data_IF_208961439785
#
_entry.id   IF_208961439785
#
_cell.length_a   1.000
_cell.length_b   1.000
_cell.length_c   1.000
_cell.angle_alpha   90.00
_cell.angle_beta   90.00
_cell.angle_gamma   90.00
#
_symmetry.space_group_name_H-M   'P 1'
#
loop_
_entity.id
_entity.type
_entity.pdbx_description
1 polymer ?
#
# COMPACT_ATOMS: atom_id res chain seq x y z
N UNK A 1 16.19 -12.75 -1.48
CA UNK A 1 16.56 -11.09 -0.56
C UNK A 1 15.33 -11.28 0.54
N UNK A 2 15.98 -10.59 1.77
CA UNK A 2 14.49 -10.66 2.77
C UNK A 2 15.09 -8.80 3.28
N UNK A 3 14.51 -8.37 3.38
CA UNK A 3 14.18 -7.13 4.22
C UNK A 3 13.08 -7.02 4.93
N UNK A 4 13.13 -6.08 6.32
CA UNK A 4 12.06 -6.19 7.04
C UNK A 4 11.32 -7.71 7.13
N UNK A 5 11.36 -8.21 7.48
CA UNK A 5 11.06 -10.27 7.23
C UNK A 5 10.31 -10.69 8.13
N UNK A 6 10.90 -10.28 9.42
CA UNK A 6 10.57 -9.93 10.80
C UNK A 6 9.08 -9.34 10.96
N UNK A 7 7.83 -10.15 11.07
CA UNK A 7 6.88 -9.47 11.14
C UNK A 7 5.95 -9.70 12.30
N UNK A 8 6.96 -10.11 12.95
CA UNK A 8 6.85 -9.78 14.81
C UNK A 8 7.18 -8.86 15.24
N UNK A 9 8.10 -7.99 14.55
CA UNK A 9 8.76 -6.67 15.00
C UNK A 9 8.02 -5.39 14.09
N UNK A 10 8.13 -4.65 14.83
CA UNK A 10 7.69 -3.42 14.58
C UNK A 10 8.65 -2.32 13.67
N UNK A 11 8.48 -2.05 12.44
CA UNK A 11 8.88 -1.31 11.61
C UNK A 11 8.53 -0.23 11.07
N UNK A 12 9.43 1.07 10.73
CA UNK A 12 8.94 2.46 10.19
C UNK A 12 10.42 2.61 9.05
N UNK A 13 9.47 2.81 7.91
CA UNK A 13 10.67 3.37 6.85
C UNK A 13 10.24 4.79 6.50
N UNK A 14 10.98 5.61 6.60
CA UNK A 14 10.90 7.24 5.39
C UNK A 14 11.29 6.92 4.42
N UNK A 15 10.23 6.29 4.01
CA UNK A 15 10.60 6.06 2.19
C UNK A 15 11.64 7.05 0.91
N UNK A 16 10.72 8.04 1.46
CA UNK A 16 11.28 9.58 0.75
C UNK A 16 13.22 9.73 0.84
N UNK A 17 13.71 9.11 2.34
CA UNK A 17 15.18 8.97 2.04
C UNK A 17 15.57 7.93 1.79
N UNK A 18 15.13 6.86 1.13
CA UNK A 18 15.54 5.53 0.67
C UNK A 18 16.27 5.66 -1.32
N UNK A 19 17.24 5.89 -1.55
CA UNK A 19 17.44 5.67 -2.85
C UNK A 19 16.82 4.80 -3.61
N UNK A 20 16.36 5.32 -5.11
CA UNK A 20 15.66 5.12 -5.72
C UNK A 20 16.68 3.69 -6.33
N UNK A 21 16.22 2.05 -6.16
CA UNK A 21 17.04 1.10 -7.14
C UNK A 21 16.13 0.86 -8.52
N UNK A 22 16.93 0.59 -9.61
CA UNK A 22 16.55 0.22 -10.51
C UNK A 22 15.67 -1.05 -10.09
N UNK A 23 15.03 -1.46 -10.83
CA UNK A 23 14.07 -2.98 -11.30
C UNK A 23 14.88 -3.28 -12.53
N UNK A 24 14.65 -4.36 -12.88
CA UNK A 24 14.94 -5.27 -14.24
C UNK A 24 14.47 -4.72 -15.56
N UNK A 25 13.20 -4.18 -14.75
CA UNK A 25 12.16 -3.40 -15.80
C UNK A 25 12.76 -2.03 -16.02
N UNK A 26 12.89 -2.27 -17.69
CA UNK A 26 13.72 -0.78 -18.08
C UNK A 26 12.50 0.26 -17.85
N UNK A 27 13.25 1.69 -17.40
CA UNK A 27 12.03 2.93 -16.77
C UNK A 27 11.19 2.39 -15.54
N UNK A 28 11.59 1.47 -14.60
CA UNK A 28 11.17 1.22 -13.48
C UNK A 28 11.86 0.98 -12.27
N UNK A 29 11.65 2.23 -11.29
CA UNK A 29 12.34 2.24 -10.24
C UNK A 29 11.71 2.07 -9.03
N UNK A 30 12.19 1.42 -8.13
CA UNK A 30 11.91 0.85 -6.31
C UNK A 30 12.43 1.55 -5.63
N UNK A 31 11.64 1.71 -4.06
CA UNK A 31 11.81 1.62 -2.81
C UNK A 31 10.96 0.20 -2.41
N UNK A 32 12.13 -0.82 -1.66
CA UNK A 32 11.54 -1.95 -1.11
C UNK A 32 11.01 -1.67 0.00
N UNK A 33 10.17 -1.82 0.96
CA UNK A 33 9.96 -1.71 2.37
C UNK A 33 9.77 -3.17 3.31
N UNK A 34 9.12 -4.12 2.71
CA UNK A 34 9.19 -5.75 2.99
C UNK A 34 9.26 -6.30 1.66
N UNK A 35 9.98 -7.25 2.22
CA UNK A 35 10.26 -8.34 1.20
C UNK A 35 10.66 -10.05 1.85
N UNK A 36 9.98 -11.44 0.98
CA UNK A 36 10.19 -12.39 1.82
C UNK A 36 10.13 -13.34 0.47
N UNK A 37 11.05 -14.16 0.51
CA UNK A 37 11.33 -15.78 -0.46
C UNK A 37 12.44 -15.06 -1.40
N UNK A 38 12.28 -16.06 -2.42
CA UNK A 38 13.77 -16.08 -3.40
C UNK A 38 13.28 -15.36 -4.68
N UNK A 39 13.15 -16.83 -5.83
CA UNK A 39 13.03 -15.25 -6.74
C UNK A 39 11.68 -14.85 -7.54
N UNK A 40 10.90 -15.88 -6.85
CA UNK A 40 9.77 -15.30 -6.32
C UNK A 40 9.22 -14.95 -4.99
N UNK A 41 8.64 -13.72 -4.76
CA UNK A 41 8.24 -12.95 -3.40
C UNK A 41 7.13 -12.24 -3.27
N UNK A 42 6.49 -12.46 -1.71
CA UNK A 42 5.86 -11.46 -1.27
C UNK A 42 6.75 -10.03 -1.10
N UNK A 43 6.62 -8.94 -1.54
CA UNK A 43 7.06 -8.12 -1.27
C UNK A 43 5.93 -6.61 -1.04
N UNK A 44 6.56 -5.66 -0.54
CA UNK A 44 5.97 -3.92 -0.68
C UNK A 44 6.51 -3.27 -0.88
N UNK A 45 6.18 -1.93 -1.80
CA UNK A 45 7.38 -1.53 -2.48
C UNK A 45 6.55 -0.17 -2.97
N UNK A 46 7.25 1.41 -3.07
CA UNK A 46 7.00 1.85 -3.84
C UNK A 46 7.61 1.77 -4.95
N UNK A 47 7.15 2.16 -6.18
CA UNK A 47 7.61 1.84 -7.81
C UNK A 47 7.37 3.39 -8.36
N UNK A 48 8.34 3.47 -9.07
CA UNK A 48 8.16 4.62 -10.18
C UNK A 48 8.17 4.33 -11.30
N UNK A 49 7.43 4.61 -11.89
CA UNK A 49 7.73 4.36 -13.82
C UNK A 49 7.94 5.85 -14.72
N UNK A 50 8.79 5.58 -14.92
CA UNK A 50 9.04 6.95 -15.97
C UNK A 50 8.26 7.35 -17.19
N UNK A 51 7.48 8.51 -17.61
CA UNK A 51 7.60 9.20 -18.68
C UNK A 51 7.17 8.18 -19.81
N UNK A 52 5.77 7.71 -20.68
CA UNK A 52 5.88 6.53 -22.21
C UNK A 52 6.66 5.20 -21.41
N UNK A 53 5.74 4.64 -20.32
CA UNK A 53 6.33 3.32 -19.56
C UNK A 53 5.38 2.42 -20.45
N UNK A 54 6.04 1.72 -20.89
CA UNK A 54 5.15 0.47 -21.45
C UNK A 54 5.65 -1.04 -21.18
N UNK A 55 4.63 -1.80 -20.99
CA UNK A 55 5.21 -3.21 -20.59
C UNK A 55 4.54 -4.19 -21.36
N UNK A 56 5.34 -5.47 -20.83
CA UNK A 56 5.09 -6.67 -21.90
C UNK A 56 3.57 -7.37 -20.88
N UNK A 57 2.45 -7.46 -21.99
CA UNK A 57 1.50 -8.27 -20.58
C UNK A 57 1.86 -9.24 -19.68
N UNK A 58 1.80 -9.49 -18.37
CA UNK A 58 2.19 -10.40 -17.24
C UNK A 58 0.44 -10.69 -16.74
N UNK A 59 0.89 -11.25 -15.83
CA UNK A 59 -0.30 -12.73 -14.80
C UNK A 59 0.17 -12.26 -13.65
N UNK A 60 -0.28 -11.84 -12.65
CA UNK A 60 -0.66 -12.56 -11.46
C UNK A 60 -0.76 -12.84 -10.69
N UNK A 61 0.17 -13.99 -10.54
CA UNK A 61 0.53 -15.36 -9.98
C UNK A 61 0.19 -15.66 -8.45
N UNK A 62 0.45 -14.19 -7.66
CA UNK A 62 -0.26 -13.86 -6.26
C UNK A 62 -0.75 -13.32 -6.27
N UNK A 63 -1.38 -12.34 -6.97
CA UNK A 63 -2.07 -10.89 -7.36
C UNK A 63 -1.17 -9.70 -7.07
N UNK A 64 -1.83 -8.71 -7.25
CA UNK A 64 -1.12 -7.16 -7.25
C UNK A 64 -2.28 -6.79 -6.48
N UNK A 65 -1.99 -5.45 -5.56
CA UNK A 65 -2.72 -4.51 -5.03
C UNK A 65 -1.86 -2.95 -5.28
N UNK A 66 -2.28 -1.75 -5.50
CA UNK A 66 -1.64 -1.05 -5.54
C UNK A 66 -2.81 0.46 -4.99
N UNK A 67 -1.96 1.35 -5.26
CA UNK A 67 -1.87 2.43 -4.63
C UNK A 67 -1.61 3.87 -5.38
N UNK A 68 -2.37 3.79 -6.70
CA UNK A 68 -1.61 5.33 -7.67
C UNK A 68 -1.33 6.60 -6.19
N UNK A 69 -0.12 7.10 -5.98
CA UNK A 69 0.16 8.07 -5.58
C UNK A 69 0.17 9.33 -5.83
N UNK A 70 1.00 9.17 -7.29
CA UNK A 70 1.02 10.47 -7.93
C UNK A 70 1.22 10.24 -9.24
N UNK A 71 0.75 10.89 -10.06
CA UNK A 71 0.70 10.47 -11.54
C UNK A 71 -0.64 9.78 -12.31
N UNK A 72 -0.15 9.08 -13.42
CA UNK A 72 -1.50 8.07 -13.86
C UNK A 72 -0.94 6.92 -14.75
N UNK A 73 -1.91 5.96 -13.93
CA UNK A 73 -1.27 4.32 -14.26
C UNK A 73 -2.24 4.08 -15.39
N UNK A 74 -1.42 2.87 -16.11
CA UNK A 74 -2.42 2.72 -17.21
C UNK A 74 -2.50 1.09 -17.78
N UNK A 75 -3.75 0.80 -18.01
CA UNK A 75 -3.51 -0.95 -18.84
C UNK A 75 -4.98 -0.67 -20.16
N UNK A 76 -5.07 -1.50 -20.30
CA UNK A 76 -6.06 -1.87 -21.42
C UNK A 76 -7.08 -1.66 -20.84
N UNK A 77 -7.93 -1.29 -19.67
CA UNK A 77 -8.99 -1.35 -19.15
C UNK A 77 -8.96 0.75 -19.05
N UNK A 78 -7.80 1.29 -19.04
CA UNK A 78 -7.89 3.02 -19.00
C UNK A 78 -7.07 3.23 -18.19
N UNK A 79 -7.28 4.79 -17.56
CA UNK A 79 -6.37 5.73 -17.02
C UNK A 79 -6.65 5.03 -15.59
N UNK A 80 -5.84 5.32 -14.61
CA UNK A 80 -5.92 4.98 -13.37
C UNK A 80 -5.11 6.16 -12.39
N UNK A 81 -6.05 7.19 -12.43
CA UNK A 81 -5.45 8.71 -12.02
C UNK A 81 -4.97 8.55 -10.31
N UNK A 82 -3.92 9.43 -9.69
CA UNK A 82 -3.68 9.02 -7.94
C UNK A 82 -4.83 9.00 -7.41
N UNK A 83 -4.50 8.84 -6.35
CA UNK A 83 -6.26 8.18 -5.66
C UNK A 83 -6.89 7.27 -5.91
N UNK A 84 -6.38 6.68 -7.50
CA UNK A 84 -7.04 5.14 -7.48
C UNK A 84 -6.20 3.84 -6.72
N UNK A 85 -6.77 3.05 -5.90
CA UNK A 85 -6.82 1.66 -5.14
C UNK A 85 -7.30 0.97 -6.38
N UNK A 86 -6.67 -0.27 -6.19
CA UNK A 86 -6.65 -1.33 -7.39
C UNK A 86 -5.86 -2.69 -6.61
N UNK A 87 -6.94 -3.69 -7.10
CA UNK A 87 -7.05 -5.06 -6.61
C UNK A 87 -7.18 -6.18 -8.04
N UNK A 88 -6.10 -6.33 -8.32
CA UNK A 88 -5.94 -7.69 -9.23
C UNK A 88 -5.76 -8.99 -8.98
N UNK A 89 -6.35 -10.17 -8.72
CA UNK A 89 -6.25 -11.26 -7.90
C UNK A 89 -5.65 -11.71 -8.67
N UNK A 90 -5.10 -12.90 -7.80
CA UNK A 90 -4.25 -14.47 -8.81
C UNK A 90 -4.82 -14.53 -9.69
N UNK A 91 -4.28 -14.96 -10.86
CA UNK A 91 -4.50 -14.87 -12.40
C UNK A 91 -4.89 -14.17 -12.71
N UNK A 92 -5.27 -12.99 -12.66
CA UNK A 92 -5.42 -11.54 -13.53
C UNK A 92 -4.08 -11.52 -14.26
N UNK A 93 -4.20 -10.67 -15.94
CA UNK A 93 -3.68 -10.51 -16.38
C UNK A 93 -3.34 -8.61 -16.84
N UNK A 94 -2.56 -8.34 -17.02
CA UNK A 94 -2.92 -6.65 -17.82
C UNK A 94 -1.72 -6.36 -18.66
N UNK A 95 -1.89 -5.33 -19.52
CA UNK A 95 -0.53 -4.47 -20.44
C UNK A 95 -0.49 -3.39 -19.81
N UNK A 96 0.53 -2.87 -18.46
CA UNK A 96 0.75 -1.85 -17.84
C UNK A 96 1.46 -0.84 -18.45
N UNK A 97 1.43 0.30 -18.11
CA UNK A 97 2.03 1.64 -18.99
C UNK A 97 2.10 2.54 -18.22
N UNK A 98 2.38 3.93 -18.34
CA UNK A 98 2.46 5.11 -17.63
C UNK A 98 2.88 6.29 -19.32
N UNK A 99 2.15 7.01 -19.83
CA UNK A 99 1.93 7.85 -20.52
C UNK A 99 2.91 8.60 -20.37
N UNK A 100 2.13 9.41 -18.90
CA UNK A 100 2.66 10.50 -18.03
C UNK A 100 3.56 10.23 -17.05
N UNK A 101 4.06 9.22 -16.28
CA UNK A 101 4.59 8.52 -15.29
C UNK A 101 3.71 8.15 -14.15
N UNK A 102 4.36 8.02 -13.39
CA UNK A 102 3.51 7.85 -12.12
C UNK A 102 4.31 7.32 -10.95
N UNK A 103 4.03 7.29 -9.38
CA UNK A 103 4.42 6.72 -8.38
C UNK A 103 3.31 5.78 -7.86
N UNK A 104 3.62 4.39 -7.59
CA UNK A 104 2.52 3.59 -7.34
C UNK A 104 3.41 3.28 -5.84
N UNK A 105 2.17 2.78 -4.78
CA UNK A 105 2.36 1.73 -3.42
C UNK A 105 1.73 0.66 -4.17
N UNK A 106 2.85 -0.09 -3.83
CA UNK A 106 2.39 -2.14 -4.85
C UNK A 106 2.75 -3.17 -4.23
N UNK A 107 2.00 -4.12 -3.76
CA UNK A 107 1.95 -5.26 -2.69
C UNK A 107 1.63 -6.11 -3.73
N UNK A 108 2.58 -7.13 -4.05
CA UNK A 108 2.85 -8.51 -4.49
C UNK A 108 2.48 -10.06 -4.02
N UNK A 109 2.16 -11.01 -4.63
CA UNK A 109 1.76 -12.25 -3.60
C UNK A 109 1.33 -11.83 -1.76
N UNK A 110 0.32 -11.06 -2.08
CA UNK A 110 -0.31 -11.25 -0.66
C UNK A 110 -1.75 -11.15 -0.58
N UNK A 111 -2.46 -11.98 -1.44
CA UNK A 111 -3.47 -12.38 -1.80
C UNK A 111 -4.27 -13.77 -1.51
N UNK A 112 -5.04 -13.99 -0.72
CA UNK A 112 -5.68 -15.58 -1.19
C UNK A 112 -5.45 -16.17 -2.36
N UNK A 113 -4.55 -17.29 -2.53
CA UNK A 113 -4.94 -17.89 -3.54
C UNK A 113 -6.05 -18.33 -4.54
N UNK A 114 -7.03 -18.43 -3.46
CA UNK A 114 -8.45 -18.46 -4.15
C UNK A 114 -9.36 -17.30 -4.71
N UNK A 115 -8.40 -15.89 -4.03
CA UNK A 115 -9.10 -14.55 -3.82
C UNK A 115 -9.73 -14.32 -5.60
N UNK A 116 -10.60 -13.89 -6.09
CA UNK A 116 -11.21 -13.49 -7.66
C UNK A 116 -11.69 -12.03 -7.81
N UNK A 117 -11.41 -11.19 -6.43
CA UNK A 117 -12.21 -10.21 -6.66
C UNK A 117 -11.25 -8.83 -7.00
N UNK A 118 -11.82 -8.87 -8.24
CA UNK A 118 -10.96 -8.10 -9.24
C UNK A 118 -12.18 -6.45 -9.32
N UNK A 119 -11.05 -5.47 -8.49
CA UNK A 119 -11.42 -3.96 -9.06
C UNK A 119 -10.56 -2.93 -8.70
N UNK A 120 -11.21 -1.81 -9.30
CA UNK A 120 -10.71 -0.55 -8.79
C UNK A 120 -11.89 0.32 -8.56
N UNK A 121 -10.97 1.32 -7.31
CA UNK A 121 -11.62 2.47 -6.63
C UNK A 121 -10.93 3.98 -6.71
N UNK A 122 -11.94 5.00 -6.68
CA UNK A 122 -11.06 6.65 -6.08
C UNK A 122 -11.12 6.07 -4.15
N UNK A 123 -10.51 5.90 -3.66
CA UNK A 123 -10.13 6.20 -2.01
C UNK A 123 -11.00 6.99 -1.39
N UNK A 124 -11.27 7.94 -2.12
CA UNK A 124 -11.81 8.89 -1.48
C UNK A 124 -13.33 9.18 -1.61
N UNK A 125 -13.96 8.53 -2.45
CA UNK A 125 -15.28 8.47 -2.97
C UNK A 125 -16.23 7.71 -2.12
N UNK A 126 -15.99 6.96 -1.21
CA UNK A 126 -16.80 6.48 0.02
C UNK A 126 -16.54 6.73 1.43
N UNK A 127 -16.05 7.80 1.25
CA UNK A 127 -15.56 8.57 2.94
C UNK A 127 -16.80 8.84 3.46
N UNK A 128 -16.71 8.44 4.62
CA UNK A 128 -17.84 8.60 5.72
C UNK A 128 -17.76 9.83 6.10
N UNK A 129 -19.33 10.32 6.59
CA UNK A 129 -18.80 11.75 7.80
C UNK A 129 -17.69 11.23 8.83
N UNK A 130 -16.96 12.11 9.45
CA UNK A 130 -15.79 12.32 10.16
C UNK A 130 -16.65 12.08 11.88
N UNK A 131 -15.84 11.08 11.96
CA UNK A 131 -15.91 10.98 13.62
C UNK A 131 -14.56 11.23 14.73
N UNK A 132 -14.89 12.10 15.65
CA UNK A 132 -13.99 12.83 15.84
C UNK A 132 -12.46 12.98 15.38
N UNK A 133 -13.22 13.83 14.11
CA UNK A 133 -12.23 14.67 13.25
C UNK A 133 -11.10 13.30 12.23
N UNK A 134 -12.02 12.04 12.14
CA UNK A 134 -11.36 10.89 11.07
C UNK A 134 -12.95 10.49 10.37
N UNK A 135 -12.44 10.68 8.99
CA UNK A 135 -13.48 10.41 7.60
C UNK A 135 -12.92 9.24 7.45
N UNK A 136 -13.47 8.19 6.99
CA UNK A 136 -12.46 6.83 6.62
C UNK A 136 -13.61 6.01 5.85
N UNK A 137 -13.06 5.41 4.62
CA UNK A 137 -13.71 4.91 3.05
C UNK A 137 -12.99 3.34 3.72
N UNK A 138 -13.53 2.28 3.74
CA UNK A 138 -13.50 1.16 3.31
C UNK A 138 -13.34 0.63 2.16
N UNK A 139 -12.10 0.14 1.89
CA UNK A 139 -11.79 -0.34 0.03
C UNK A 139 -11.83 -1.58 -0.12
N UNK A 140 -11.15 -2.38 0.83
CA UNK A 140 -11.62 -3.63 0.92
C UNK A 140 -11.59 -4.33 2.06
N UNK A 141 -12.80 -5.40 2.44
CA UNK A 141 -12.67 -6.30 3.44
C UNK A 141 -13.05 -7.72 3.14
N UNK A 142 -12.08 -8.54 3.83
CA UNK A 142 -12.56 -9.97 3.56
C UNK A 142 -12.42 -10.82 5.30
N UNK A 143 -12.13 -12.46 4.82
CA UNK A 143 -11.90 -12.96 6.72
C UNK A 143 -10.26 -12.82 6.95
N UNK A 144 -10.00 -12.10 6.34
CA UNK A 144 -8.32 -12.45 6.30
C UNK A 144 -7.80 -10.49 6.73
N UNK A 145 -8.80 -9.71 6.15
CA UNK A 145 -8.40 -8.21 5.84
C UNK A 145 -9.48 -7.25 5.87
N UNK A 146 -8.75 -6.25 6.79
CA UNK A 146 -9.83 -4.99 5.92
C UNK A 146 -8.72 -3.74 6.09
N UNK A 147 -9.08 -3.20 4.67
CA UNK A 147 -8.33 -1.98 3.97
C UNK A 147 -8.66 -0.49 4.13
N UNK A 148 -8.19 0.75 4.72
CA UNK A 148 -9.08 1.68 4.74
C UNK A 148 -8.48 2.67 4.01
N UNK A 149 -9.45 3.69 3.56
CA UNK A 149 -8.45 5.33 4.02
C UNK A 149 -9.14 6.19 4.47
N UNK A 150 -8.37 7.07 5.12
CA UNK A 150 -8.51 8.18 6.19
C UNK A 150 -8.21 9.48 5.95
N UNK A 151 -9.18 9.97 6.06
CA UNK A 151 -8.79 11.89 6.38
C UNK A 151 -8.57 11.74 7.65
N UNK A 152 -8.22 12.57 8.20
CA UNK A 152 -7.36 12.83 9.93
C UNK A 152 -7.46 14.24 9.89
N UNK A 153 -8.20 14.92 10.84
CA UNK A 153 -8.00 16.09 10.91
C UNK A 153 -7.08 16.92 11.64
N UNK A 154 -6.66 18.24 11.63
CA UNK A 154 -4.86 18.34 12.50
C UNK A 154 -5.86 18.28 14.39
N UNK A 155 -4.61 17.35 14.07
CA UNK A 155 -4.88 17.02 15.83
C UNK A 155 -5.52 16.03 16.29
N UNK A 156 -6.93 15.33 15.41
CA UNK A 156 -7.23 14.40 15.36
C UNK A 156 -6.40 12.92 15.51
N UNK A 157 -6.57 12.02 16.07
CA UNK A 157 -6.13 10.58 16.19
C UNK A 157 -6.88 9.36 15.81
N UNK A 158 -6.39 9.03 14.73
CA UNK A 158 -6.38 7.62 14.18
C UNK A 158 -6.03 6.39 14.88
N UNK A 159 -7.18 5.56 15.50
CA UNK A 159 -6.22 4.83 16.23
C UNK A 159 -7.10 3.54 15.65
N UNK A 160 -6.56 2.53 16.38
CA UNK A 160 -6.86 0.77 15.72
C UNK A 160 -6.02 -0.07 16.69
N UNK A 161 -7.18 -0.82 17.13
CA UNK A 161 -7.18 -2.21 17.92
C UNK A 161 -7.29 -3.45 17.73
N UNK A 162 -7.11 -3.52 15.95
CA UNK A 162 -6.97 -4.43 15.38
C UNK A 162 -6.01 -5.81 15.48
N UNK A 163 -6.53 -6.78 15.04
CA UNK A 163 -5.59 -8.18 15.73
C UNK A 163 -5.08 -8.19 14.17
N UNK A 164 -4.54 -9.21 13.93
CA UNK A 164 -3.11 -9.77 12.98
C UNK A 164 -2.44 -8.67 12.60
N UNK A 165 -2.16 -7.61 12.96
CA UNK A 165 -0.93 -6.46 12.82
C UNK A 165 -1.72 -5.26 12.19
N UNK A 166 -1.19 -4.58 11.98
CA UNK A 166 -1.29 -2.95 11.58
C UNK A 166 -0.32 -2.41 10.37
N UNK A 167 -0.67 -1.95 9.24
CA UNK A 167 0.25 -1.11 8.00
C UNK A 167 -0.81 -0.14 7.90
N UNK A 168 0.17 0.79 7.95
CA UNK A 168 0.05 2.22 7.31
C UNK A 168 1.14 3.04 6.31
N UNK A 169 0.72 3.68 5.45
CA UNK A 169 0.93 4.53 4.47
C UNK A 169 0.64 5.90 4.94
N UNK A 170 1.49 7.15 5.05
CA UNK A 170 1.08 8.40 4.94
C UNK A 170 0.98 9.09 3.37
N UNK A 171 -0.22 9.07 2.69
CA UNK A 171 -0.39 9.68 1.63
C UNK A 171 0.10 10.91 1.19
N UNK A 172 -0.60 11.60 1.92
CA UNK A 172 -0.73 13.17 2.42
C UNK A 172 -0.49 13.47 3.82
N UNK A 173 0.09 14.80 4.17
CA UNK A 173 0.59 15.64 5.15
C UNK A 173 1.59 14.61 6.17
N UNK A 174 1.20 14.66 7.99
CA UNK A 174 1.78 14.13 8.49
C UNK A 174 1.10 13.46 10.10
N UNK A 175 1.55 12.35 10.43
CA UNK A 175 1.00 11.98 11.89
C UNK A 175 1.86 11.50 13.25
N UNK A 176 2.31 11.80 14.36
CA UNK A 176 3.34 11.15 15.44
C UNK A 176 2.25 9.51 15.69
N UNK A 177 3.13 8.98 15.52
CA UNK A 177 2.75 7.58 16.02
C UNK A 177 4.13 7.05 17.43
N UNK A 178 3.80 7.26 18.76
CA UNK A 178 4.81 7.29 19.81
C UNK A 178 5.82 7.76 19.48
N UNK A 179 7.08 7.83 19.18
CA UNK A 179 8.02 8.65 19.32
C UNK A 179 8.42 8.99 17.81
N UNK A 180 7.51 8.46 16.58
CA UNK A 180 7.68 8.22 14.98
C UNK A 180 6.72 9.31 14.34
N UNK A 181 7.70 10.91 14.02
CA UNK A 181 6.85 11.29 13.08
C UNK A 181 7.17 11.29 11.33
N UNK A 182 5.99 10.40 11.15
CA UNK A 182 5.93 9.87 9.83
C UNK A 182 4.92 10.87 9.16
N UNK A 183 6.05 11.68 8.17
CA UNK A 183 5.43 12.21 7.13
C UNK A 183 4.83 11.60 5.84
N UNK A 184 4.40 12.52 4.58
CA UNK A 184 4.04 11.76 3.55
C UNK A 184 5.24 10.65 2.83
N UNK A 185 4.50 9.43 2.91
CA UNK A 185 5.51 8.40 2.08
C UNK A 185 6.01 7.93 2.85
N UNK A 186 6.04 7.55 4.50
CA UNK A 186 6.54 7.44 5.34
C UNK A 186 5.87 5.79 5.78
N UNK A 187 6.27 5.08 5.99
CA UNK A 187 5.67 3.74 6.18
C UNK A 187 5.77 3.10 7.72
N UNK A 188 5.11 2.43 8.38
CA UNK A 188 4.47 1.91 9.57
C UNK A 188 3.96 0.28 9.30
N UNK A 189 4.59 -0.56 10.30
CA UNK A 189 4.00 -1.98 10.35
C UNK A 189 4.70 -2.23 11.86
N UNK A 190 3.04 -2.24 12.21
CA UNK A 190 2.94 -3.16 13.76
C UNK A 190 2.70 -4.54 13.82
N UNK A 191 3.27 -5.12 14.71
CA UNK A 191 2.99 -6.92 14.72
C UNK A 191 1.82 -6.90 15.12
N UNK A 192 1.48 -8.34 15.16
CA UNK A 192 0.02 -8.73 16.35
C UNK A 192 -0.17 -8.23 17.56
N UNK A 193 -0.50 -8.10 17.89
CA UNK A 193 -0.92 -7.42 19.59
C UNK A 193 -0.59 -6.28 19.65
N UNK A 194 0.31 -4.88 18.62
CA UNK A 194 0.20 -3.79 19.32
C UNK A 194 -0.35 -2.72 18.16
N UNK A 195 -1.62 -1.99 19.15
CA UNK A 195 -2.41 -1.07 18.95
C UNK A 195 -1.69 0.27 18.07
N UNK A 196 -2.81 0.73 16.95
CA UNK A 196 -2.19 1.98 16.51
C UNK A 196 -2.89 3.07 17.38
N UNK A 197 -2.04 4.59 17.45
CA UNK A 197 -2.86 5.56 18.22
C UNK A 197 -1.89 6.33 16.89
N UNK A 198 -2.32 7.30 16.44
CA UNK A 198 -1.57 7.88 15.24
C UNK A 198 -2.18 9.37 15.61
N UNK A 199 -1.49 10.58 15.60
CA UNK A 199 -2.01 11.93 16.13
C UNK A 199 -1.72 12.76 14.49
N UNK A 200 -2.81 13.47 14.05
CA UNK A 200 -2.01 14.16 13.32
C UNK A 200 -1.72 15.13 13.24
N UNK A 201 -0.81 15.77 11.90
CA UNK A 201 -0.10 17.40 12.29
C UNK A 201 -1.05 18.30 12.46
N UNK A 202 -0.44 19.73 12.11
CA UNK A 202 -1.07 20.55 11.99
C UNK A 202 -1.83 20.98 10.81
N UNK A 203 -1.39 20.49 9.64
CA UNK A 203 -1.92 20.41 8.45
C UNK A 203 -2.96 19.15 8.10
N UNK A 204 -3.42 18.48 9.06
CA UNK A 204 -3.97 16.93 9.15
C UNK A 204 -3.02 15.68 8.32
N UNK A 205 -3.69 14.99 8.05
CA UNK A 205 -3.53 13.19 7.27
C UNK A 205 -3.99 12.97 6.28
N UNK A 206 -3.43 12.68 5.60
CA UNK A 206 -4.42 11.07 4.37
C UNK A 206 -3.61 10.28 5.02
N UNK A 207 -4.33 9.03 5.53
CA UNK A 207 -3.79 7.59 5.93
C UNK A 207 -4.12 6.65 4.92
N UNK A 208 -3.54 5.85 4.06
CA UNK A 208 -4.06 4.31 3.93
C UNK A 208 -3.68 3.55 5.14
N UNK A 209 -4.77 2.43 5.53
CA UNK A 209 -4.07 1.45 6.45
C UNK A 209 -5.12 0.13 5.98
N UNK A 210 -4.07 -0.93 6.41
CA UNK A 210 -4.39 -2.39 6.37
C UNK A 210 -3.99 -3.55 7.84
N UNK A 211 -5.23 -3.94 8.28
CA UNK A 211 -5.38 -4.25 9.49
C UNK A 211 -5.50 -6.37 9.06
N UNK A 212 -5.04 -6.69 10.22
CA UNK A 212 -5.05 -8.19 9.90
C UNK A 212 -4.77 -9.61 9.04
N UNK A 213 -3.46 -8.80 8.27
CA UNK A 213 -2.79 -9.58 7.09
C UNK A 213 -1.92 -10.37 7.36
N UNK A 214 -1.00 -9.92 8.75
CA UNK A 214 0.43 -10.42 9.20
C UNK A 214 0.09 -11.94 9.60
N UNK A 215 -0.67 -12.51 10.16
CA UNK A 215 -0.64 -14.19 10.48
C UNK A 215 -0.43 -14.55 8.84
N UNK A 216 -1.04 -14.04 8.04
CA UNK A 216 -0.84 -14.81 6.61
C UNK A 216 0.72 -14.49 5.75
N UNK A 217 1.30 -13.27 6.06
CA UNK A 217 2.50 -13.31 5.67
C UNK A 217 3.83 -14.18 5.84
N UNK A 218 3.56 -15.12 4.40
CA UNK A 218 4.35 -16.50 3.99
C UNK A 218 5.11 -15.90 2.51
N UNK A 219 6.12 -16.74 2.72
CA UNK A 219 7.17 -16.65 1.42
C UNK A 219 5.88 -17.45 0.43
N UNK A 220 6.07 -17.37 -0.64
CA UNK A 220 5.46 -18.16 -2.11
C UNK A 220 6.26 -18.91 -2.15
N UNK A 221 4.99 -19.89 -2.02
CA UNK A 221 5.19 -21.45 -1.97
C UNK A 221 5.05 -21.97 -3.62
N UNK A 222 6.51 -21.48 -4.34
CA UNK A 222 6.75 -21.97 -5.66
C UNK A 222 7.72 -22.57 -6.23
#
# INVERSE_FOLDING_TARGET
>A
MELNSDFSSRVVVHSEQLEWQASPIKGVDRRMLDRIGGEVARATTIVRYAPGSKFSAHTHTGGEEFIVLDGVFQDEHGDFPAGTYVRNPPTSEHTPGSDEGCTIFVKLWQFDMDDRNQFRKTMADELASPVDGVATATLHEDDRETVTYSHVDAGATLTSDAKGGIEILIIDGEVTAGSDVLEKNAWLRLPDGENLAAVAGKSGAKVWMKAGHLPFAKAPAV
#
